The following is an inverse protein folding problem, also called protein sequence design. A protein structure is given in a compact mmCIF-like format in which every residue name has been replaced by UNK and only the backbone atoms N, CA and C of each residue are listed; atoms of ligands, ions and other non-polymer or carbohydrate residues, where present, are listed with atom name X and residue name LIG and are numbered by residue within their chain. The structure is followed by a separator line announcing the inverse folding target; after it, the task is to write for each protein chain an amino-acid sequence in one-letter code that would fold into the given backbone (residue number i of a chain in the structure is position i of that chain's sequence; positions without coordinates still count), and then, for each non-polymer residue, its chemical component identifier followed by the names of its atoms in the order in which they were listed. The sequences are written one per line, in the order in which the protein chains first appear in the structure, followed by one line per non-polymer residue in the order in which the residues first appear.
data_IF_553931177479
#
_entry.id   IF_553931177479
#
_cell.length_a   1.000
_cell.length_b   1.000
_cell.length_c   1.000
_cell.angle_alpha   90.00
_cell.angle_beta   90.00
_cell.angle_gamma   90.00
#
_symmetry.space_group_name_H-M   'P 1'
#
loop_
_entity.id
_entity.type
_entity.pdbx_description
1 polymer ?
#
# COMPACT_ATOMS: atom_id res chain seq x y z
N UNK A 1 24.38 -30.80 -26.08
CA UNK A 1 22.90 -31.28 -26.24
C UNK A 1 22.36 -29.98 -25.11
N UNK A 2 23.58 -30.03 -23.74
CA UNK A 2 22.78 -29.04 -22.36
C UNK A 2 22.65 -27.72 -22.85
N UNK A 3 23.53 -26.99 -23.44
CA UNK A 3 23.89 -25.48 -23.88
C UNK A 3 22.18 -24.87 -24.65
N UNK A 4 22.02 -25.63 -25.71
CA UNK A 4 20.76 -25.66 -26.41
C UNK A 4 19.47 -25.71 -25.76
N UNK A 5 19.33 -26.61 -24.77
CA UNK A 5 18.29 -26.50 -23.99
C UNK A 5 18.27 -25.20 -22.90
N UNK A 6 19.31 -24.72 -22.41
CA UNK A 6 19.63 -23.66 -21.62
C UNK A 6 19.13 -22.49 -22.30
N UNK A 7 19.40 -22.81 -23.47
CA UNK A 7 19.37 -21.45 -24.72
C UNK A 7 17.71 -21.13 -24.79
N UNK A 8 16.86 -22.23 -25.16
CA UNK A 8 15.85 -22.66 -25.42
C UNK A 8 14.91 -22.17 -23.68
N UNK A 9 15.46 -22.52 -22.62
CA UNK A 9 14.99 -22.22 -21.27
C UNK A 9 14.76 -21.22 -20.86
N UNK A 10 15.71 -20.24 -21.02
CA UNK A 10 16.00 -19.00 -21.07
C UNK A 10 15.28 -17.93 -21.59
N UNK A 11 15.01 -18.69 -23.09
CA UNK A 11 13.95 -17.83 -24.09
C UNK A 11 12.64 -18.08 -23.79
N UNK A 12 12.20 -18.63 -23.15
CA UNK A 12 10.88 -19.77 -22.36
C UNK A 12 10.47 -18.59 -21.55
N UNK A 13 11.29 -18.34 -20.28
CA UNK A 13 11.51 -17.89 -19.22
C UNK A 13 11.27 -16.30 -19.70
N UNK A 14 12.36 -15.71 -20.16
CA UNK A 14 12.48 -14.55 -20.57
C UNK A 14 10.99 -13.71 -21.57
N UNK A 15 10.88 -14.51 -22.40
CA UNK A 15 9.39 -14.45 -23.39
C UNK A 15 8.37 -14.13 -22.28
N UNK A 16 8.18 -15.15 -21.40
CA UNK A 16 6.87 -14.92 -20.29
C UNK A 16 7.18 -13.37 -19.36
N UNK A 17 8.07 -13.06 -18.75
CA UNK A 17 8.79 -11.88 -17.95
C UNK A 17 8.86 -10.66 -19.46
N UNK A 18 9.18 -10.62 -20.68
CA UNK A 18 8.71 -9.70 -20.81
C UNK A 18 7.48 -8.89 -21.43
N UNK A 19 6.75 -10.39 -21.69
CA UNK A 19 5.22 -9.88 -21.92
C UNK A 19 4.67 -9.38 -20.40
N UNK A 20 4.93 -10.00 -19.91
CA UNK A 20 4.55 -9.29 -18.21
C UNK A 20 4.93 -8.21 -18.27
N UNK A 21 6.19 -7.70 -18.25
CA UNK A 21 6.44 -6.14 -18.48
C UNK A 21 5.95 -5.05 -19.64
N UNK A 22 6.03 -6.01 -20.84
CA UNK A 22 5.01 -4.92 -21.66
C UNK A 22 3.61 -4.73 -21.65
N UNK A 23 3.03 -5.80 -21.15
CA UNK A 23 1.81 -6.18 -19.93
C UNK A 23 1.57 -4.23 -19.28
N UNK A 24 1.83 -4.39 -18.09
CA UNK A 24 2.49 -3.81 -17.08
C UNK A 24 2.37 -2.00 -18.09
N UNK A 25 3.47 -2.29 -18.74
CA UNK A 25 3.92 -0.90 -19.87
C UNK A 25 3.10 -0.41 -20.28
N UNK A 26 1.85 -1.13 -20.87
CA UNK A 26 0.71 -0.72 -21.86
C UNK A 26 -0.29 -0.08 -20.91
N UNK A 27 -0.50 -1.14 -19.87
CA UNK A 27 -1.46 -0.67 -19.13
C UNK A 27 -0.76 0.76 -17.74
N UNK A 28 -0.23 1.02 -17.40
CA UNK A 28 0.50 2.14 -17.51
C UNK A 28 0.37 3.26 -18.12
N UNK A 29 0.77 3.07 -19.32
CA UNK A 29 1.46 4.10 -20.53
C UNK A 29 -0.54 4.83 -20.93
N UNK A 30 -1.32 3.82 -20.87
CA UNK A 30 -2.49 4.62 -21.34
C UNK A 30 -3.33 4.77 -19.69
N UNK A 31 -2.95 4.42 -18.63
CA UNK A 31 -3.82 5.19 -17.27
C UNK A 31 -3.27 6.45 -17.19
N UNK A 32 -2.16 6.93 -17.65
CA UNK A 32 -1.43 8.26 -17.21
C UNK A 32 -1.15 8.49 -15.87
N UNK A 33 -1.40 7.49 -15.05
CA UNK A 33 -0.96 7.94 -13.32
C UNK A 33 -0.45 6.88 -13.36
N UNK A 34 0.97 6.85 -12.78
CA UNK A 34 2.05 6.64 -12.15
C UNK A 34 1.36 6.57 -10.84
N UNK A 35 0.45 5.12 -10.75
CA UNK A 35 0.11 5.16 -9.19
C UNK A 35 1.38 4.87 -8.15
N UNK A 36 2.55 5.10 -8.35
CA UNK A 36 3.22 4.69 -7.44
C UNK A 36 2.81 5.67 -5.65
N UNK A 37 2.13 6.28 -5.64
CA UNK A 37 1.12 6.83 -4.28
C UNK A 37 0.68 5.81 -3.96
N UNK A 38 0.50 4.82 -4.28
CA UNK A 38 -0.60 3.68 -3.45
C UNK A 38 0.13 2.70 -2.84
N UNK A 39 1.46 2.67 -3.43
CA UNK A 39 2.25 2.09 -1.86
C UNK A 39 2.36 2.75 -1.05
N UNK A 40 2.89 4.71 -1.27
CA UNK A 40 3.09 5.37 -0.29
C UNK A 40 1.61 5.69 0.53
N UNK A 41 0.64 5.57 0.24
CA UNK A 41 -0.79 6.05 0.67
C UNK A 41 -0.66 4.55 1.78
N UNK A 42 -0.11 3.56 1.18
CA UNK A 42 -0.18 2.18 2.00
C UNK A 42 0.52 2.18 3.42
N UNK A 43 2.13 2.98 3.31
CA UNK A 43 2.65 2.89 4.35
C UNK A 43 2.39 3.82 5.29
N UNK A 44 1.89 5.01 4.56
CA UNK A 44 1.42 6.37 5.15
C UNK A 44 0.29 5.55 6.22
N UNK A 45 -0.83 4.83 5.81
CA UNK A 45 -2.02 4.39 6.73
C UNK A 45 -1.28 3.35 7.26
N UNK A 46 -0.18 2.27 6.95
CA UNK A 46 0.30 1.34 8.32
C UNK A 46 0.26 2.36 9.52
N UNK A 47 1.45 3.54 9.44
CA UNK A 47 1.73 4.34 10.05
C UNK A 47 1.04 5.14 11.02
N UNK A 48 -0.28 6.32 10.38
CA UNK A 48 -0.98 6.07 11.20
C UNK A 48 -2.09 5.53 12.00
N UNK A 49 -2.30 4.19 11.56
CA UNK A 49 -2.55 2.85 12.52
C UNK A 49 -1.99 2.56 13.45
N UNK A 50 -0.78 2.65 13.40
CA UNK A 50 0.10 2.34 14.61
C UNK A 50 0.19 3.64 15.36
N UNK A 51 0.02 4.79 15.05
CA UNK A 51 0.29 6.04 15.90
C UNK A 51 -0.75 5.83 16.60
N UNK A 52 -2.30 5.20 15.64
CA UNK A 52 -3.63 5.81 16.40
C UNK A 52 -3.47 4.16 17.39
N UNK A 53 -3.01 3.30 17.27
CA UNK A 53 -3.07 2.26 18.38
C UNK A 53 -2.24 2.72 19.63
N UNK A 54 -1.16 2.53 19.19
CA UNK A 54 -0.51 3.54 20.28
C UNK A 54 -0.31 4.51 21.43
N UNK A 55 -1.22 5.66 20.83
CA UNK A 55 -1.66 6.73 21.45
C UNK A 55 -2.99 6.08 22.18
N UNK A 56 -3.73 5.35 21.40
CA UNK A 56 -5.12 4.56 22.56
C UNK A 56 -4.92 3.74 23.41
N UNK A 57 -3.75 2.79 23.23
CA UNK A 57 -2.82 2.34 24.68
C UNK A 57 -2.39 3.24 25.48
N UNK A 58 -1.57 4.09 25.10
CA UNK A 58 -0.88 4.81 26.24
C UNK A 58 -2.08 5.48 26.75
N UNK A 59 -3.07 6.08 26.14
CA UNK A 59 -4.24 6.63 27.30
C UNK A 59 -4.74 5.65 28.07
N UNK A 60 -4.94 4.38 27.78
CA UNK A 60 -5.42 3.29 28.05
C UNK A 60 -4.49 2.76 29.93
N UNK A 61 -3.37 3.06 29.37
CA UNK A 61 -1.99 2.36 30.27
C UNK A 61 -1.93 3.89 31.04
N UNK A 62 -2.55 5.10 31.13
CA UNK A 62 -2.57 6.50 31.60
C UNK A 62 -3.72 6.55 33.09
N UNK A 63 -5.01 5.34 32.70
CA UNK A 63 -5.38 5.45 33.59
C UNK A 63 -6.64 6.62 33.06
N UNK A 64 -6.94 6.89 32.25
CA UNK A 64 -7.50 8.08 31.74
C UNK A 64 -9.27 7.78 31.16
N UNK A 65 -9.15 6.62 30.69
CA UNK A 65 -9.81 5.67 30.20
C UNK A 65 -9.82 4.30 30.34
N UNK A 66 -10.84 3.58 30.49
CA UNK A 66 -10.33 1.96 30.57
C UNK A 66 -10.76 1.45 29.39
N UNK A 67 -10.19 1.24 28.31
CA UNK A 67 -11.34 0.79 26.91
C UNK A 67 -11.12 -0.67 26.89
N UNK A 68 -11.82 -1.56 26.50
CA UNK A 68 -11.90 -2.75 26.48
C UNK A 68 -10.85 -3.45 25.04
N UNK A 69 -9.48 -4.03 24.81
CA UNK A 69 -9.22 -3.96 23.49
C UNK A 69 -9.31 -4.48 22.08
N UNK A 70 -10.88 -4.96 21.94
CA UNK A 70 -11.67 -4.69 21.12
C UNK A 70 -12.26 -3.90 20.67
N UNK A 71 -12.33 -2.68 21.56
CA UNK A 71 -13.03 -1.57 20.89
C UNK A 71 -11.44 -0.27 20.14
N UNK A 72 -10.45 -0.89 21.67
CA UNK A 72 -9.21 -0.69 21.14
C UNK A 72 -8.80 -0.58 19.23
N UNK A 73 -9.04 -1.92 19.29
CA UNK A 73 -9.06 -2.11 17.28
C UNK A 73 -9.88 -1.70 16.65
N UNK A 74 -11.63 -1.65 16.99
CA UNK A 74 -12.75 -0.76 15.95
C UNK A 74 -12.04 0.68 16.24
N UNK A 75 -11.93 1.18 17.20
CA UNK A 75 -11.29 2.88 16.95
C UNK A 75 -10.17 2.87 15.89
N UNK A 76 -8.93 2.08 15.86
CA UNK A 76 -7.82 2.56 15.43
C UNK A 76 -8.50 2.28 13.99
N UNK A 77 -9.34 1.32 14.03
CA UNK A 77 -9.18 1.00 12.36
C UNK A 77 -10.39 2.26 11.64
N UNK A 78 -11.26 2.66 12.47
CA UNK A 78 -12.39 4.08 12.25
C UNK A 78 -11.19 5.06 11.63
N UNK A 79 -10.65 5.39 13.19
CA UNK A 79 -9.55 6.72 12.75
C UNK A 79 -8.05 6.32 11.57
N UNK A 80 -7.98 5.12 11.44
CA UNK A 80 -7.03 5.02 10.29
C UNK A 80 -7.25 4.95 8.72
N UNK A 81 -8.77 4.80 8.65
CA UNK A 81 -9.36 4.46 7.29
C UNK A 81 -9.68 6.25 7.38
N UNK A 82 -10.19 7.37 8.12
CA UNK A 82 -10.64 8.53 8.14
C UNK A 82 -9.80 9.25 7.85
N UNK A 83 -8.41 9.03 8.57
CA UNK A 83 -7.54 9.72 8.26
C UNK A 83 -6.53 9.76 7.00
N UNK A 84 -6.49 8.19 6.75
CA UNK A 84 -5.66 7.92 5.61
C UNK A 84 -6.61 8.58 3.83
N UNK A 85 -8.34 8.01 4.29
CA UNK A 85 -8.82 8.96 3.27
C UNK A 85 -8.72 10.35 3.10
N UNK A 86 -8.25 11.38 3.87
CA UNK A 86 -8.01 12.63 4.13
C UNK A 86 -6.37 12.54 3.33
N UNK A 87 -5.28 11.96 3.55
CA UNK A 87 -4.32 12.26 3.11
C UNK A 87 -4.81 12.05 1.23
N UNK A 88 -5.68 10.71 1.20
CA UNK A 88 -5.39 10.61 -0.06
C UNK A 88 -6.38 11.70 -0.72
N UNK A 89 -7.19 12.45 -0.52
CA UNK A 89 -7.85 13.55 -0.87
C UNK A 89 -6.89 14.54 -1.40
N UNK A 90 -6.43 14.83 -0.13
CA UNK A 90 -5.01 15.79 -0.21
C UNK A 90 -4.24 15.50 -1.27
N UNK A 91 -3.75 14.28 -1.64
CA UNK A 91 -2.89 14.02 -2.82
C UNK A 91 -2.98 14.06 -3.68
N UNK A 92 -4.76 13.99 -3.75
CA UNK A 92 -5.13 13.90 -5.26
C UNK A 92 -5.18 15.46 -5.42
N UNK A 93 -5.67 16.44 -4.60
CA UNK A 93 -5.95 17.92 -4.98
C UNK A 93 -4.72 18.87 -5.08
N UNK A 94 -3.44 18.09 -4.41
CA UNK A 94 -2.55 18.92 -4.73
C UNK A 94 -1.02 18.33 -5.80
N UNK A 95 -1.38 16.91 -6.32
CA UNK A 95 -0.69 16.57 -7.00
C UNK A 95 -1.50 16.27 -8.45
N UNK A 96 -2.58 16.12 -8.49
CA UNK A 96 -3.21 15.90 -9.83
C UNK A 96 -4.21 17.04 -10.38
N UNK A 97 -4.66 18.28 -9.55
CA UNK A 97 -4.93 19.39 -10.40
C UNK A 97 -3.77 20.07 -10.43
#
# INVERSE_FOLDING_TARGET
MVLLQNLINALQWGSFYALIALGYSMVYSILMLFNFAHGDIFMVGAYIGFGVASALIALTAMGAFALPNWLILVLTILFSMFLTSFVGMIVERVGYR
#
